data_IF_995523907517
#
_entry.id   IF_995523907517
#
_cell.length_a   1.000
_cell.length_b   1.000
_cell.length_c   1.000
_cell.angle_alpha   90.00
_cell.angle_beta   90.00
_cell.angle_gamma   90.00
#
_symmetry.space_group_name_H-M   'P 1'
#
loop_
_entity.id
_entity.type
_entity.pdbx_description
1 polymer ?
#
# COMPACT_ATOMS: atom_id res chain seq x y z
N UNK A 1 -66.64 -11.55 -1.75
CA UNK A 1 -66.31 -10.19 -1.16
C UNK A 1 -65.49 -9.93 0.65
N UNK A 2 -67.07 -9.86 1.20
CA UNK A 2 -66.63 -9.61 2.54
C UNK A 2 -66.33 -10.68 3.72
N UNK A 3 -66.77 -11.66 3.09
CA UNK A 3 -66.44 -13.35 3.96
C UNK A 3 -64.71 -13.44 3.81
N UNK A 4 -64.54 -13.14 2.32
CA UNK A 4 -62.83 -13.37 2.43
C UNK A 4 -62.05 -12.54 2.69
N UNK A 5 -62.61 -11.29 2.88
CA UNK A 5 -61.46 -10.63 3.63
C UNK A 5 -61.72 -10.80 5.58
N UNK A 6 -62.81 -11.72 5.83
CA UNK A 6 -62.75 -12.39 6.88
C UNK A 6 -61.64 -13.52 7.05
N UNK A 7 -61.77 -13.90 6.35
CA UNK A 7 -60.69 -15.17 6.33
C UNK A 7 -59.45 -14.88 6.55
N UNK A 8 -59.02 -13.98 5.51
CA UNK A 8 -57.81 -13.46 5.06
C UNK A 8 -57.64 -12.95 6.59
N UNK A 9 -58.10 -12.28 7.25
CA UNK A 9 -58.18 -11.36 8.58
C UNK A 9 -57.26 -12.68 9.33
N UNK A 10 -58.82 -13.61 9.64
CA UNK A 10 -58.38 -14.59 10.57
C UNK A 10 -57.22 -15.76 10.18
N UNK A 11 -57.05 -15.78 8.86
CA UNK A 11 -55.54 -16.57 8.86
C UNK A 11 -54.33 -15.91 9.14
N UNK A 12 -54.16 -14.56 8.78
CA UNK A 12 -53.56 -13.72 9.47
C UNK A 12 -53.10 -13.55 10.99
N UNK A 13 -54.11 -13.66 11.26
CA UNK A 13 -54.27 -13.31 12.87
C UNK A 13 -53.42 -15.04 13.63
N UNK A 14 -54.09 -15.87 13.15
CA UNK A 14 -53.38 -17.58 13.32
C UNK A 14 -51.82 -17.84 13.08
N UNK A 15 -51.35 -16.69 12.09
CA UNK A 15 -50.15 -17.02 11.63
C UNK A 15 -49.15 -15.94 13.04
N UNK A 16 -49.98 -14.99 13.06
CA UNK A 16 -49.08 -13.56 14.50
C UNK A 16 -48.83 -14.93 15.48
N UNK A 17 -49.94 -15.46 15.66
CA UNK A 17 -50.03 -16.25 17.04
C UNK A 17 -49.27 -18.00 17.01
N UNK A 18 -48.99 -17.98 15.68
CA UNK A 18 -48.30 -19.53 15.34
C UNK A 18 -46.37 -19.25 15.88
N UNK A 19 -46.17 -17.25 15.45
CA UNK A 19 -44.70 -17.29 15.43
C UNK A 19 -44.70 -16.21 16.96
N UNK A 20 -44.87 -16.67 18.29
CA UNK A 20 -44.57 -15.73 19.42
C UNK A 20 -42.98 -15.53 19.24
N UNK A 21 -42.47 -14.61 18.47
CA UNK A 21 -41.28 -13.83 18.76
C UNK A 21 -41.66 -12.91 20.21
N UNK A 22 -41.60 -13.25 21.03
CA UNK A 22 -41.75 -12.34 22.18
C UNK A 22 -39.75 -10.98 22.12
N UNK A 23 -40.29 -10.03 21.99
CA UNK A 23 -39.82 -8.80 21.73
C UNK A 23 -38.63 -8.86 22.58
N UNK A 24 -38.42 -9.60 23.73
CA UNK A 24 -36.98 -10.40 24.32
C UNK A 24 -36.11 -11.18 23.68
N UNK A 25 -36.50 -12.40 22.78
CA UNK A 25 -36.38 -13.12 21.94
C UNK A 25 -35.46 -11.77 20.49
N UNK A 26 -36.01 -10.92 20.81
CA UNK A 26 -35.85 -10.49 19.15
C UNK A 26 -34.63 -10.03 19.26
N UNK A 27 -34.86 -8.85 21.13
CA UNK A 27 -33.30 -8.46 21.67
C UNK A 27 -32.40 -9.19 21.85
N UNK A 28 -32.32 -10.01 21.79
CA UNK A 28 -31.42 -11.55 22.12
C UNK A 28 -31.07 -11.77 20.68
N UNK A 29 -31.53 -12.26 19.95
CA UNK A 29 -31.27 -12.31 19.03
C UNK A 29 -30.55 -11.21 17.88
N UNK A 30 -30.38 -9.97 18.19
CA UNK A 30 -30.17 -8.59 17.42
C UNK A 30 -28.95 -8.47 18.39
N UNK A 31 -29.01 -8.99 19.98
CA UNK A 31 -27.55 -8.30 20.52
C UNK A 31 -26.36 -9.75 19.94
N UNK A 32 -26.93 -10.76 19.98
CA UNK A 32 -25.94 -11.93 19.68
C UNK A 32 -25.71 -11.88 18.35
N UNK A 33 -26.40 -11.33 17.35
CA UNK A 33 -26.15 -11.04 15.92
C UNK A 33 -24.79 -9.61 15.67
N UNK A 34 -25.26 -8.27 16.48
CA UNK A 34 -24.15 -7.71 16.29
C UNK A 34 -22.80 -8.34 17.06
N UNK A 35 -22.99 -9.23 18.47
CA UNK A 35 -22.24 -9.36 18.84
C UNK A 35 -20.93 -10.11 17.38
N UNK A 36 -21.52 -11.28 17.06
CA UNK A 36 -20.75 -12.14 16.03
C UNK A 36 -20.40 -11.35 14.50
N UNK A 37 -21.46 -9.94 14.51
CA UNK A 37 -20.92 -9.12 13.58
C UNK A 37 -19.23 -8.28 13.35
N UNK A 38 -19.66 -7.79 15.19
CA UNK A 38 -17.86 -7.41 15.47
C UNK A 38 -17.12 -8.41 15.77
N UNK A 39 -17.29 -9.27 16.12
CA UNK A 39 -16.08 -10.68 16.24
C UNK A 39 -15.65 -10.98 14.91
N UNK A 40 -16.80 -11.08 14.04
CA UNK A 40 -16.23 -10.95 12.60
C UNK A 40 -15.49 -10.35 11.80
N UNK A 41 -15.76 -9.13 11.64
CA UNK A 41 -15.20 -7.61 11.57
C UNK A 41 -13.67 -7.67 12.23
N UNK A 42 -14.01 -7.89 13.23
CA UNK A 42 -12.84 -7.86 14.35
C UNK A 42 -11.34 -8.84 13.70
N UNK A 43 -11.95 -10.26 13.32
CA UNK A 43 -11.22 -11.07 13.00
C UNK A 43 -10.70 -10.81 11.78
N UNK A 44 -11.43 -10.14 10.66
CA UNK A 44 -11.06 -9.82 9.13
C UNK A 44 -10.38 -8.35 9.55
N UNK A 45 -9.75 -7.80 10.10
CA UNK A 45 -9.42 -6.90 10.32
C UNK A 45 -8.25 -7.10 10.80
N UNK A 46 -7.75 -8.00 11.75
CA UNK A 46 -6.40 -8.68 12.18
C UNK A 46 -5.86 -9.40 11.10
N UNK A 47 -6.61 -9.76 10.40
CA UNK A 47 -6.14 -11.03 9.28
C UNK A 47 -5.40 -9.87 7.92
N UNK A 48 -6.30 -9.33 8.22
CA UNK A 48 -5.73 -7.53 6.94
C UNK A 48 -4.72 -7.04 6.95
N UNK A 49 -5.14 -6.02 8.68
CA UNK A 49 -4.28 -5.14 8.76
C UNK A 49 -3.20 -5.79 9.87
N UNK A 50 -1.63 -5.11 9.47
CA UNK A 50 -0.56 -5.05 10.67
C UNK A 50 -0.66 -3.78 11.55
N UNK A 51 0.00 -3.76 11.93
CA UNK A 51 1.01 -2.52 12.79
C UNK A 51 2.13 -2.31 12.16
N UNK A 52 2.71 -1.49 12.01
CA UNK A 52 4.06 -0.70 12.03
C UNK A 52 4.57 0.35 13.03
N UNK A 53 5.42 0.34 13.12
CA UNK A 53 6.36 1.49 14.51
C UNK A 53 7.24 2.08 13.41
N UNK A 54 7.14 3.26 13.24
CA UNK A 54 8.43 3.76 12.48
C UNK A 54 9.80 3.95 13.56
N UNK A 55 10.73 3.32 12.94
CA UNK A 55 11.69 3.84 13.62
C UNK A 55 12.83 4.32 12.77
N UNK A 56 13.40 5.35 13.14
CA UNK A 56 14.27 6.52 12.18
C UNK A 56 14.18 7.46 11.61
N UNK A 57 14.56 8.14 10.71
CA UNK A 57 14.15 9.86 9.94
C UNK A 57 14.39 9.50 8.63
N UNK A 58 14.10 8.46 7.69
CA UNK A 58 14.34 8.37 6.39
C UNK A 58 13.35 8.89 5.93
N UNK A 59 12.28 8.71 6.54
CA UNK A 59 10.56 9.39 5.65
C UNK A 59 9.96 11.08 6.29
N UNK A 60 11.01 11.85 6.88
CA UNK A 60 10.82 13.01 7.38
C UNK A 60 11.05 13.63 6.33
N UNK A 61 9.72 14.46 5.92
CA UNK A 61 8.79 14.57 7.03
C UNK A 61 7.51 14.29 6.93
N UNK A 62 7.42 13.47 6.44
CA UNK A 62 6.09 12.32 6.09
C UNK A 62 5.78 11.73 7.14
N UNK A 63 6.59 11.37 7.60
CA UNK A 63 6.41 9.99 8.92
C UNK A 63 7.83 10.41 9.48
N UNK A 64 7.37 10.60 10.97
CA UNK A 64 8.34 10.54 12.14
C UNK A 64 8.86 9.42 12.97
N UNK A 65 9.58 9.32 13.70
CA UNK A 65 9.64 8.50 14.52
C UNK A 65 9.05 8.26 15.32
N UNK A 66 8.59 7.02 15.84
CA UNK A 66 7.31 6.84 16.40
C UNK A 66 6.19 6.83 16.11
N UNK A 67 6.27 7.01 15.26
CA UNK A 67 4.74 6.83 14.45
C UNK A 67 4.42 5.97 14.25
N UNK A 68 3.01 5.47 14.69
CA UNK A 68 2.62 3.66 14.47
C UNK A 68 0.91 3.69 13.33
N UNK A 69 1.24 2.89 12.22
CA UNK A 69 0.78 2.98 10.87
C UNK A 69 0.14 1.60 11.32
N UNK A 70 -1.16 1.87 10.42
CA UNK A 70 -1.73 0.66 9.82
C UNK A 70 -1.15 0.34 8.34
N UNK A 71 -1.30 -1.10 8.19
CA UNK A 71 -0.61 -1.33 6.92
C UNK A 71 -1.44 -2.25 6.89
N UNK A 72 -2.11 -2.19 5.04
CA UNK A 72 -2.77 -3.25 4.54
C UNK A 72 -2.32 -4.46 4.15
N UNK A 73 -2.57 -5.32 4.20
CA UNK A 73 -1.69 -6.53 3.41
C UNK A 73 -2.27 -6.99 2.57
N UNK A 74 -1.70 -7.15 1.26
CA UNK A 74 -2.19 -7.88 -0.13
C UNK A 74 -2.89 -6.54 -0.78
N UNK A 75 -2.75 -5.65 -0.21
CA UNK A 75 -3.25 -4.14 -1.27
C UNK A 75 -1.89 -3.98 -2.23
N UNK A 76 -2.23 -4.33 -3.42
CA UNK A 76 -1.42 -3.78 -4.68
C UNK A 76 -0.76 -2.61 -4.79
N UNK A 77 0.96 -2.34 -4.03
CA UNK A 77 1.10 -1.11 -4.29
C UNK A 77 1.40 -0.04 -5.49
N UNK A 78 0.68 1.06 -5.89
CA UNK A 78 0.70 1.93 -6.41
C UNK A 78 1.99 3.03 -6.08
N UNK A 79 1.83 3.80 -7.74
CA UNK A 79 2.83 5.00 -7.58
C UNK A 79 2.83 5.62 -6.25
N UNK A 80 3.67 6.61 -5.73
CA UNK A 80 3.91 7.05 -4.81
C UNK A 80 2.79 6.56 -3.32
N UNK A 81 2.39 5.55 -2.87
CA UNK A 81 2.18 4.75 -2.40
C UNK A 81 3.45 4.18 -1.41
N UNK A 82 3.26 4.63 -0.21
CA UNK A 82 4.10 4.04 1.26
C UNK A 82 3.79 2.31 1.09
N UNK A 83 4.98 2.06 1.31
CA UNK A 83 4.93 0.41 1.55
C UNK A 83 5.91 0.10 2.98
N UNK A 84 5.77 -1.64 3.16
CA UNK A 84 6.75 -1.15 4.35
C UNK A 84 7.08 -3.16 3.52
N UNK A 85 8.23 -3.31 3.82
CA UNK A 85 9.05 -4.33 3.66
C UNK A 85 10.30 -5.08 4.34
N UNK A 86 10.49 -6.07 3.97
CA UNK A 86 11.86 -6.90 4.34
C UNK A 86 12.68 -7.00 3.61
N UNK A 87 14.39 -5.99 4.30
CA UNK A 87 14.70 -6.00 3.06
C UNK A 87 16.00 -7.67 3.00
N UNK A 88 16.36 -7.76 1.48
CA UNK A 88 17.01 -9.12 1.86
C UNK A 88 17.92 -9.34 2.76
N UNK A 89 19.37 -8.61 2.94
CA UNK A 89 20.15 -8.80 3.28
C UNK A 89 20.03 -8.44 5.30
N UNK A 90 18.82 -8.30 6.06
CA UNK A 90 18.43 -7.78 7.31
C UNK A 90 17.04 -8.91 7.65
N UNK A 91 17.01 -9.96 7.55
CA UNK A 91 15.63 -10.45 8.06
C UNK A 91 15.74 -10.07 9.20
N UNK A 92 14.28 -9.97 9.41
CA UNK A 92 13.67 -9.80 11.02
C UNK A 92 13.37 -8.09 11.00
N UNK A 93 14.26 -6.97 10.03
CA UNK A 93 13.80 -5.93 9.95
C UNK A 93 12.48 -5.68 8.85
N UNK A 94 11.61 -4.34 9.07
CA UNK A 94 11.13 -3.90 8.23
C UNK A 94 10.96 -2.82 8.16
N UNK A 95 11.44 -2.01 6.86
CA UNK A 95 11.32 -0.63 6.37
C UNK A 95 10.12 0.01 5.75
N UNK A 96 10.14 1.35 6.08
CA UNK A 96 9.04 1.63 5.43
C UNK A 96 9.58 2.59 4.27
N UNK A 97 9.10 2.66 3.35
CA UNK A 97 9.72 3.62 1.85
C UNK A 97 8.74 4.15 0.79
N UNK A 98 8.35 5.33 0.12
CA UNK A 98 7.84 5.66 -0.96
C UNK A 98 8.08 4.70 -2.11
N UNK A 99 7.03 4.47 -2.91
CA UNK A 99 7.31 3.57 -4.38
C UNK A 99 7.02 4.99 -5.01
N UNK A 100 8.78 4.82 -6.38
CA UNK A 100 8.69 5.91 -7.18
C UNK A 100 8.76 5.08 -8.71
N UNK A 101 9.09 3.87 -8.49
CA UNK A 101 9.53 3.28 -10.17
C UNK A 101 8.24 2.22 -9.32
N UNK A 102 7.11 1.65 -10.29
CA UNK A 102 6.36 0.32 -10.19
C UNK A 102 6.28 -0.15 -11.50
N UNK A 103 5.89 -1.48 -11.94
CA UNK A 103 6.26 -2.54 -13.03
C UNK A 103 6.01 -1.56 -14.17
N UNK A 104 6.87 -1.81 -15.08
CA UNK A 104 6.56 -1.19 -16.45
C UNK A 104 6.71 0.50 -16.85
N UNK A 105 7.32 0.84 -16.32
CA UNK A 105 8.11 2.57 -15.98
C UNK A 105 9.27 2.13 -16.51
N UNK A 106 9.99 3.25 -17.20
CA UNK A 106 11.14 3.09 -18.00
C UNK A 106 12.28 3.48 -17.10
N UNK A 107 12.70 2.56 -17.42
CA UNK A 107 14.56 2.81 -16.19
C UNK A 107 15.70 2.83 -17.50
N UNK A 108 16.31 4.04 -16.89
CA UNK A 108 17.91 3.37 -17.76
C UNK A 108 18.92 4.19 -16.74
N UNK A 109 20.35 3.81 -17.15
CA UNK A 109 21.38 3.81 -16.71
C UNK A 109 22.31 4.49 -17.47
N UNK A 110 22.93 5.59 -16.62
CA UNK A 110 24.24 6.49 -17.20
C UNK A 110 25.12 6.42 -16.20
N UNK A 111 26.68 5.18 -16.08
CA UNK A 111 26.89 5.29 -15.15
C UNK A 111 26.59 4.56 -14.02
N UNK A 112 26.31 5.67 -13.07
CA UNK A 112 25.92 5.02 -11.32
C UNK A 112 24.46 5.88 -11.17
N UNK A 113 24.19 6.40 -11.95
CA UNK A 113 22.85 7.80 -12.14
C UNK A 113 21.73 6.67 -13.11
N UNK A 114 20.46 6.17 -11.96
CA UNK A 114 19.75 5.89 -12.68
C UNK A 114 18.49 6.84 -12.97
N UNK A 115 17.61 6.81 -14.55
CA UNK A 115 17.20 7.60 -14.76
C UNK A 115 15.54 7.14 -14.50
N UNK A 116 14.65 7.23 -13.95
CA UNK A 116 13.41 6.96 -14.04
C UNK A 116 12.25 8.30 -15.17
N UNK A 117 11.34 7.62 -15.43
CA UNK A 117 10.05 8.39 -16.61
C UNK A 117 8.94 6.99 -16.71
N UNK A 118 7.60 7.66 -16.28
CA UNK A 118 6.66 7.01 -15.74
C UNK A 118 5.78 7.44 -17.22
N UNK A 119 6.19 8.49 -18.18
CA UNK A 119 5.75 8.98 -18.97
C UNK A 119 5.64 8.34 -20.60
N UNK A 120 7.54 8.14 -20.18
CA UNK A 120 7.99 7.63 -21.82
C UNK A 120 7.85 6.38 -22.24
N UNK A 121 7.02 5.83 -23.24
CA UNK A 121 7.06 4.28 -23.50
C UNK A 121 8.07 3.31 -23.39
N UNK A 122 7.63 2.22 -23.44
CA UNK A 122 8.98 1.14 -23.69
C UNK A 122 9.64 0.81 -24.47
N UNK A 123 9.14 1.60 -25.73
CA UNK A 123 9.45 1.62 -27.08
C UNK A 123 10.39 2.82 -27.92
N UNK A 124 10.47 3.74 -26.62
CA UNK A 124 10.97 5.24 -27.08
C UNK A 124 12.41 4.57 -26.54
N UNK A 125 13.79 5.31 -27.63
CA UNK A 125 14.86 5.13 -27.48
C UNK A 125 15.28 5.87 -26.34
N UNK A 126 16.15 5.39 -25.78
CA UNK A 126 16.85 5.59 -24.04
C UNK A 126 17.74 7.17 -24.77
N UNK A 127 17.24 8.28 -24.18
CA UNK A 127 18.07 9.54 -24.39
C UNK A 127 19.83 9.10 -24.12
N UNK A 128 20.67 9.50 -25.24
CA UNK A 128 22.19 9.56 -25.24
C UNK A 128 22.90 9.75 -23.71
N UNK A 129 23.87 9.20 -23.62
CA UNK A 129 24.46 9.25 -21.87
C UNK A 129 25.11 10.68 -21.64
N UNK A 130 25.48 10.51 -20.69
CA UNK A 130 25.95 12.17 -20.30
C UNK A 130 27.09 12.80 -20.54
N UNK A 131 27.86 12.50 -21.34
CA UNK A 131 28.90 12.77 -21.73
C UNK A 131 28.36 14.31 -22.86
N UNK A 132 26.92 13.88 -23.41
CA UNK A 132 26.01 15.12 -24.54
C UNK A 132 25.02 15.81 -23.83
N UNK A 133 25.10 15.35 -22.25
CA UNK A 133 24.18 16.12 -21.58
C UNK A 133 24.29 17.14 -20.77
N UNK A 134 25.72 17.92 -20.92
CA UNK A 134 25.91 19.35 -20.00
C UNK A 134 24.84 19.91 -21.02
N UNK A 135 23.28 20.31 -20.42
CA UNK A 135 22.88 21.10 -21.68
C UNK A 135 21.57 20.45 -22.33
N UNK A 136 21.21 19.29 -22.14
CA UNK A 136 20.09 18.57 -22.95
C UNK A 136 18.78 18.58 -21.65
N UNK A 137 17.80 18.84 -21.96
CA UNK A 137 16.40 19.01 -21.43
C UNK A 137 16.17 17.35 -21.50
N UNK A 138 16.18 16.65 -20.07
CA UNK A 138 15.47 15.43 -19.78
C UNK A 138 13.66 15.42 -20.31
N UNK A 139 13.56 14.71 -21.07
CA UNK A 139 12.11 14.24 -20.93
C UNK A 139 11.34 14.68 -19.31
N UNK A 140 10.05 15.26 -19.85
CA UNK A 140 9.03 15.70 -18.69
C UNK A 140 8.99 14.53 -17.45
N UNK A 141 9.52 14.92 -16.76
CA UNK A 141 8.81 13.67 -15.99
C UNK A 141 10.06 12.99 -14.93
N UNK A 142 11.23 13.44 -16.10
CA UNK A 142 11.97 12.31 -16.07
C UNK A 142 13.13 12.44 -14.69
N UNK A 143 12.90 11.36 -13.32
CA UNK A 143 13.55 11.73 -12.43
C UNK A 143 15.30 11.08 -12.47
N UNK A 144 16.12 11.68 -11.89
CA UNK A 144 17.58 11.58 -11.88
C UNK A 144 18.26 10.62 -10.20
N UNK A 145 18.71 9.84 -10.24
CA UNK A 145 19.16 9.38 -8.89
C UNK A 145 20.37 8.91 -9.20
N UNK A 146 20.97 9.13 -8.04
CA UNK A 146 22.43 8.33 -8.30
C UNK A 146 22.59 7.31 -7.19
N UNK A 147 23.15 6.07 -7.69
CA UNK A 147 23.01 4.73 -6.85
C UNK A 147 24.32 4.20 -6.64
N UNK A 148 24.75 3.44 -5.89
CA UNK A 148 25.93 2.61 -5.83
C UNK A 148 25.99 1.70 -6.95
N UNK A 149 27.66 1.43 -7.10
CA UNK A 149 27.98 1.14 -8.34
C UNK A 149 27.84 -0.57 -8.50
N UNK A 150 27.32 -1.71 -7.17
CA UNK A 150 26.38 -2.51 -7.05
C UNK A 150 25.44 -2.65 -7.57
N UNK A 151 24.65 -1.43 -7.26
CA UNK A 151 23.17 -1.49 -8.20
C UNK A 151 23.43 -1.21 -9.18
N UNK A 152 23.89 -0.07 -9.64
CA UNK A 152 23.83 0.16 -10.96
C UNK A 152 24.35 -0.92 -11.86
N UNK A 153 25.31 -1.87 -11.47
CA UNK A 153 25.41 -3.24 -12.31
C UNK A 153 24.04 -3.89 -12.40
N UNK A 154 23.99 -4.01 -11.38
CA UNK A 154 22.44 -5.09 -11.38
C UNK A 154 21.43 -4.44 -12.41
N UNK A 155 21.25 -2.93 -12.30
CA UNK A 155 20.54 -2.63 -13.20
C UNK A 155 21.20 -2.42 -14.24
N UNK A 156 21.98 -2.34 -15.15
CA UNK A 156 22.63 -2.46 -16.78
C UNK A 156 21.89 -3.52 -17.45
N UNK A 157 21.45 -2.29 -18.52
CA UNK A 157 20.54 -3.29 -19.74
C UNK A 157 18.97 -3.26 -19.08
N UNK A 158 18.54 -3.00 -17.95
CA UNK A 158 17.15 -2.72 -17.48
C UNK A 158 17.01 -1.61 -19.10
N UNK A 159 15.70 -2.12 -19.22
CA UNK A 159 15.08 -0.64 -19.79
C UNK A 159 13.35 -0.22 -19.11
N UNK A 160 13.03 -1.27 -18.63
CA UNK A 160 11.37 -0.80 -17.55
C UNK A 160 12.02 -2.07 -16.30
N UNK A 161 11.40 -1.18 -15.57
CA UNK A 161 11.04 -2.04 -13.94
C UNK A 161 10.39 -3.14 -14.18
N UNK A 162 10.49 -4.63 -14.23
CA UNK A 162 9.86 -5.66 -13.93
C UNK A 162 8.68 -5.92 -13.43
N UNK A 163 8.17 -6.82 -14.33
CA UNK A 163 6.48 -7.12 -13.35
C UNK A 163 6.82 -7.63 -11.90
N UNK A 164 7.25 -7.44 -11.30
CA UNK A 164 7.16 -7.85 -9.44
C UNK A 164 8.40 -7.22 -9.14
N UNK A 165 8.85 -5.61 -9.17
CA UNK A 165 9.57 -5.20 -8.86
C UNK A 165 9.01 -3.94 -8.99
N UNK A 166 9.92 -3.27 -7.52
CA UNK A 166 9.42 -1.63 -7.39
C UNK A 166 10.89 -0.72 -6.96
N UNK A 167 10.75 -0.02 -7.68
CA UNK A 167 12.04 1.09 -7.40
C UNK A 167 11.12 2.06 -6.03
N UNK A 168 11.87 1.75 -4.55
CA UNK A 168 11.27 2.62 -3.49
C UNK A 168 12.48 3.79 -3.06
N UNK A 169 12.20 5.03 -2.43
CA UNK A 169 13.07 6.02 -2.26
C UNK A 169 12.73 6.29 -0.64
N UNK A 170 13.45 6.70 0.53
CA UNK A 170 13.21 7.55 1.86
C UNK A 170 12.33 8.77 0.94
N UNK A 171 11.37 9.35 1.79
CA UNK A 171 11.38 11.00 1.45
C UNK A 171 12.65 11.69 1.90
N UNK A 172 12.98 11.35 3.01
CA UNK A 172 14.44 11.96 3.59
C UNK A 172 15.62 11.48 2.70
N UNK A 173 15.31 11.83 1.73
CA UNK A 173 16.61 11.66 0.48
C UNK A 173 18.21 11.62 0.93
N UNK A 174 18.34 12.43 1.56
CA UNK A 174 19.66 12.51 2.54
C UNK A 174 19.85 11.43 3.54
N UNK A 175 19.10 10.68 4.39
CA UNK A 175 19.44 9.48 5.00
C UNK A 175 18.40 8.57 5.01
N UNK A 176 18.83 7.67 3.89
CA UNK A 176 17.56 6.98 3.42
C UNK A 176 18.42 5.82 2.95
N UNK A 177 18.64 4.83 3.53
CA UNK A 177 18.69 3.25 3.02
C UNK A 177 18.00 2.76 2.18
N UNK A 178 17.54 2.82 0.63
CA UNK A 178 16.58 2.73 -0.45
C UNK A 178 17.14 2.21 -1.36
N UNK A 179 16.25 2.51 -2.77
CA UNK A 179 16.52 1.31 -3.50
C UNK A 179 18.43 1.90 -4.16
N UNK A 180 18.42 3.16 -4.17
CA UNK A 180 19.91 3.43 -4.06
C UNK A 180 20.98 2.75 -4.09
N UNK A 181 20.54 1.79 -2.84
CA UNK A 181 21.51 1.09 -2.01
C UNK A 181 21.22 -0.29 -2.28
N UNK A 182 19.90 -0.43 -1.98
CA UNK A 182 19.03 -1.84 -1.90
C UNK A 182 18.91 -2.75 -3.54
N UNK A 183 18.70 -1.56 -4.08
CA UNK A 183 17.97 -2.23 -5.94
C UNK A 183 16.65 -1.81 -5.94
N UNK A 184 16.06 -2.89 -6.66
CA UNK A 184 14.20 -2.94 -6.70
C UNK A 184 14.78 -4.03 -5.58
N UNK A 185 12.91 -3.73 -5.02
CA UNK A 185 12.46 -4.27 -4.21
C UNK A 185 10.96 -5.28 -4.76
N UNK A 186 11.63 -6.47 -4.69
CA UNK A 186 10.81 -7.61 -5.06
C UNK A 186 9.35 -7.50 -4.31
N UNK A 187 7.91 -8.00 -4.82
CA UNK A 187 7.03 -7.88 -4.64
C UNK A 187 6.74 -8.73 -3.42
N UNK A 188 7.30 -9.84 -3.71
CA UNK A 188 6.93 -10.86 -2.04
C UNK A 188 7.97 -10.28 -1.54
N UNK A 189 8.72 -9.60 -1.21
CA UNK A 189 9.30 -8.93 0.10
C UNK A 189 8.49 -7.78 0.66
N UNK A 190 7.49 -7.01 -0.20
CA UNK A 190 6.26 -5.68 0.30
C UNK A 190 5.68 -6.90 0.95
N UNK A 191 5.53 -6.24 2.58
CA UNK A 191 4.59 -6.65 4.00
C UNK A 191 2.96 -6.07 3.56
N UNK A 192 3.20 -4.83 2.86
CA UNK A 192 1.70 -4.38 2.63
C UNK A 192 1.93 -2.77 2.30
N UNK A 193 0.71 -2.13 2.40
CA UNK A 193 0.62 -0.40 1.99
C UNK A 193 0.38 0.25 3.15
N UNK A 194 1.43 0.94 3.89
CA UNK A 194 0.87 1.91 4.39
C UNK A 194 -0.49 2.80 4.31
N UNK A 195 -1.43 2.68 5.04
CA UNK A 195 -3.23 3.58 4.92
C UNK A 195 -3.14 5.02 6.12
N UNK A 196 -2.64 4.37 7.36
CA UNK A 196 -3.32 5.51 8.35
C UNK A 196 -2.00 5.38 9.43
N UNK A 197 -1.54 6.66 9.91
CA UNK A 197 -1.41 7.20 11.24
C UNK A 197 -2.29 6.75 12.46
N UNK A 198 -2.34 6.10 13.35
CA UNK A 198 -3.33 5.91 14.55
C UNK A 198 -2.54 6.67 15.47
N UNK A 199 -1.23 6.84 15.79
CA UNK A 199 -0.25 7.45 16.68
C UNK A 199 1.03 7.91 16.01
N UNK A 200 1.33 9.31 16.46
CA UNK A 200 0.21 10.04 17.59
C UNK A 200 -0.69 10.93 17.55
N UNK A 201 -1.66 11.12 18.26
CA UNK A 201 -3.36 11.42 18.07
C UNK A 201 -3.10 12.50 17.46
N UNK A 202 -2.32 13.40 17.78
CA UNK A 202 -2.22 14.60 17.28
C UNK A 202 -1.61 14.64 15.69
N UNK A 203 -1.43 13.99 14.71
CA UNK A 203 -1.21 13.61 13.99
C UNK A 203 -2.16 12.31 13.06
N UNK A 204 -2.90 11.72 13.78
CA UNK A 204 -3.97 11.08 13.47
C UNK A 204 -4.12 10.90 11.80
N UNK A 205 -4.36 10.29 10.83
CA UNK A 205 -4.95 10.19 9.64
C UNK A 205 -4.43 8.90 8.50
N UNK A 206 -5.26 9.50 7.54
CA UNK A 206 -4.65 8.72 6.06
C UNK A 206 -3.30 9.16 5.65
N UNK A 207 -2.55 8.43 5.21
CA UNK A 207 -1.37 8.66 4.59
C UNK A 207 -1.64 8.59 3.23
N UNK A 208 -1.24 9.51 2.62
CA UNK A 208 -0.79 9.52 0.82
C UNK A 208 0.42 9.55 0.31
#
# INVERSE_FOLDING_TARGET
MEKERRLIQIRIQRLKEKIPVSKDNLKDLLKNGLFLFILFFSILFLITIKTHLVSGNSMLPTLQNKDRLFVVKNKEPKRYALVTFQPREKQGESYVKRVIGIPGDRIWMDQNTVYLNHQMAATNPTPPNEKNLSGVELPDGTLKVRVTWEVAAKLKGMSTIPSNSFFVLGDNRKNSTDSRELGLIDQDKIEGVVTFRYYPLARLGLIE
#
